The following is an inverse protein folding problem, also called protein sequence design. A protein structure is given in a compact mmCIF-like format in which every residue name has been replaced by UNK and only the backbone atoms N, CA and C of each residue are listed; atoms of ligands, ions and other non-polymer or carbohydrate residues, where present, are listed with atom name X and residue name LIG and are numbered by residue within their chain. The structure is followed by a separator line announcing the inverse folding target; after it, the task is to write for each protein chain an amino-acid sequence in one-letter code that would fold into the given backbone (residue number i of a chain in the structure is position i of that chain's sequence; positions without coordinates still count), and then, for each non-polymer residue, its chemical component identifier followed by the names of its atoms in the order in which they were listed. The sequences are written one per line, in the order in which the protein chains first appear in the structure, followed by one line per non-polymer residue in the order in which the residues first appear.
data_IF_092047584369
#
_entry.id   IF_092047584369
#
_cell.length_a   1.000
_cell.length_b   1.000
_cell.length_c   1.000
_cell.angle_alpha   90.00
_cell.angle_beta   90.00
_cell.angle_gamma   90.00
#
_symmetry.space_group_name_H-M   'P 1'
#
loop_
_entity.id
_entity.type
_entity.pdbx_description
1 polymer ?
#
# COMPACT_ATOMS: atom_id res chain seq x y z
N UNK A 1 -23.53 10.21 27.73
CA UNK A 1 -21.98 10.04 28.07
C UNK A 1 -21.02 11.23 28.03
N UNK A 2 -19.95 11.72 28.53
CA UNK A 2 -19.88 12.93 29.39
C UNK A 2 -18.37 13.90 28.08
N UNK A 3 -19.02 14.71 27.26
CA UNK A 3 -17.52 15.34 26.41
C UNK A 3 -16.46 15.61 26.81
N UNK A 4 -16.53 15.75 28.30
CA UNK A 4 -15.19 16.16 28.85
C UNK A 4 -14.26 14.73 29.12
N UNK A 5 -14.57 13.76 29.00
CA UNK A 5 -13.85 12.12 28.95
C UNK A 5 -12.94 12.44 27.94
N UNK A 6 -13.80 13.11 26.65
CA UNK A 6 -12.80 12.92 25.26
C UNK A 6 -12.10 13.65 25.37
N UNK A 7 -12.04 14.71 26.15
CA UNK A 7 -10.81 15.69 25.74
C UNK A 7 -9.37 15.20 27.21
N UNK A 8 -10.00 14.11 28.18
CA UNK A 8 -8.64 14.28 28.72
C UNK A 8 -8.37 12.66 28.35
N UNK A 9 -8.83 12.00 27.44
CA UNK A 9 -8.45 11.03 26.40
C UNK A 9 -7.10 11.95 25.09
N UNK A 10 -7.39 12.49 25.24
CA UNK A 10 -7.24 13.50 23.70
C UNK A 10 -5.59 14.08 24.51
N UNK A 11 -5.86 14.72 25.53
CA UNK A 11 -4.36 15.36 26.26
C UNK A 11 -3.37 14.37 26.57
N UNK A 12 -3.66 13.05 26.96
CA UNK A 12 -2.99 11.28 27.32
C UNK A 12 -2.25 11.04 26.16
N UNK A 13 -3.23 11.35 24.62
CA UNK A 13 -2.19 11.09 23.43
C UNK A 13 -1.22 11.44 22.70
N UNK A 14 -0.63 12.72 23.72
CA UNK A 14 0.53 13.97 23.66
C UNK A 14 1.41 12.88 24.10
N UNK A 15 1.30 12.17 24.97
CA UNK A 15 2.62 11.90 26.01
C UNK A 15 3.44 10.92 25.37
N UNK A 16 2.94 10.18 24.58
CA UNK A 16 3.47 8.77 24.06
C UNK A 16 3.89 8.65 22.46
N UNK A 17 3.60 9.94 21.92
CA UNK A 17 3.72 9.78 20.51
C UNK A 17 5.30 10.44 20.17
N UNK A 18 5.96 9.80 19.52
CA UNK A 18 7.07 10.53 19.14
C UNK A 18 6.92 10.97 17.44
N UNK A 19 7.47 12.08 16.83
CA UNK A 19 8.17 12.47 15.44
C UNK A 19 9.32 12.40 15.66
N UNK A 20 9.71 11.44 14.27
CA UNK A 20 11.23 12.18 13.60
C UNK A 20 11.07 13.63 12.68
N UNK A 21 12.26 14.18 12.81
CA UNK A 21 12.30 15.06 11.76
C UNK A 21 13.40 14.17 10.65
N UNK A 22 12.34 14.70 9.44
CA UNK A 22 12.05 14.07 8.22
C UNK A 22 12.34 15.28 7.20
N UNK A 23 13.18 15.20 6.48
CA UNK A 23 13.01 16.05 5.33
C UNK A 23 13.42 15.08 3.71
N UNK A 24 12.16 15.09 2.80
CA UNK A 24 12.45 14.41 1.55
C UNK A 24 11.92 15.35 0.54
N UNK A 25 12.84 14.96 -0.82
CA UNK A 25 12.11 15.56 -2.00
C UNK A 25 10.86 15.38 -2.58
N UNK A 26 9.96 16.19 -2.91
CA UNK A 26 8.32 16.16 -2.97
C UNK A 26 8.85 16.12 -4.45
N UNK A 27 7.94 14.84 -4.60
CA UNK A 27 7.18 14.54 -6.48
C UNK A 27 6.48 15.75 -7.06
N UNK A 28 6.79 16.24 -8.07
CA UNK A 28 6.15 17.26 -8.69
C UNK A 28 4.86 16.48 -9.23
N UNK A 29 3.30 17.28 -9.23
CA UNK A 29 2.15 16.49 -10.09
C UNK A 29 2.70 15.54 -11.73
N UNK A 30 3.44 16.35 -12.27
CA UNK A 30 4.11 15.64 -13.27
C UNK A 30 4.40 13.87 -13.27
N UNK A 31 5.75 14.44 -12.13
CA UNK A 31 6.07 13.45 -11.87
C UNK A 31 5.74 11.96 -11.30
N UNK A 32 4.38 12.74 -10.50
CA UNK A 32 3.58 11.47 -9.54
C UNK A 32 2.50 10.81 -10.83
N UNK A 33 2.14 11.66 -11.91
CA UNK A 33 1.43 11.55 -13.04
C UNK A 33 1.93 10.46 -14.22
N UNK A 34 3.34 10.36 -14.09
CA UNK A 34 3.76 9.30 -14.60
C UNK A 34 3.70 7.68 -13.74
N UNK A 35 3.69 8.10 -12.56
CA UNK A 35 3.86 6.25 -11.44
C UNK A 35 2.00 6.56 -11.59
N UNK A 36 1.18 6.86 -11.62
CA UNK A 36 -0.28 6.73 -12.10
C UNK A 36 -0.65 5.49 -12.88
N UNK A 37 0.10 5.52 -14.05
CA UNK A 37 0.32 5.41 -14.86
C UNK A 37 0.54 3.58 -14.75
N UNK A 38 1.46 3.33 -13.72
CA UNK A 38 2.23 2.20 -13.77
C UNK A 38 1.19 1.05 -13.25
N UNK A 39 0.94 -0.01 -13.84
CA UNK A 39 0.28 -0.84 -12.85
C UNK A 39 1.08 -1.75 -11.47
N UNK A 40 0.67 -1.80 -10.52
CA UNK A 40 1.48 -2.83 -9.17
C UNK A 40 2.27 -3.66 -9.55
N UNK A 41 1.80 -4.54 -10.79
CA UNK A 41 2.61 -5.90 -10.83
C UNK A 41 3.55 -5.71 -12.14
N UNK A 42 4.06 -4.37 -12.77
CA UNK A 42 4.54 -4.20 -13.39
C UNK A 42 5.35 -3.85 -12.49
N UNK A 43 5.63 -2.50 -11.28
CA UNK A 43 6.49 -2.35 -10.55
C UNK A 43 7.18 -3.18 -10.10
N UNK A 44 6.45 -3.91 -9.57
CA UNK A 44 7.01 -5.20 -8.77
C UNK A 44 7.45 -5.61 -9.73
N UNK A 45 7.67 -6.34 -10.60
CA UNK A 45 8.49 -7.36 -11.77
C UNK A 45 9.45 -6.21 -12.15
N UNK A 46 9.75 -5.15 -12.08
CA UNK A 46 10.43 -4.14 -12.27
C UNK A 46 11.49 -4.08 -11.11
N UNK A 47 11.08 -4.73 -10.21
CA UNK A 47 11.84 -4.59 -8.70
C UNK A 47 12.09 -5.95 -8.29
N UNK A 48 12.28 -7.14 -9.33
CA UNK A 48 12.53 -8.66 -9.36
C UNK A 48 11.63 -9.10 -8.32
N UNK A 49 10.28 -8.66 -8.21
CA UNK A 49 9.37 -9.26 -7.36
C UNK A 49 9.11 -8.25 -5.93
N UNK A 50 10.36 -7.89 -5.58
CA UNK A 50 10.49 -7.35 -4.48
C UNK A 50 9.41 -6.22 -4.32
N UNK A 51 9.64 -5.35 -2.87
CA UNK A 51 8.81 -4.49 -2.49
C UNK A 51 6.99 -4.11 -2.53
N UNK A 52 6.56 -5.65 -2.60
CA UNK A 52 4.86 -5.84 -3.12
C UNK A 52 4.81 -6.09 -2.09
N UNK A 53 3.34 -5.39 -0.98
CA UNK A 53 3.65 -5.57 -0.07
C UNK A 53 2.33 -7.28 -0.01
N UNK A 54 2.34 -7.72 1.27
CA UNK A 54 1.51 -9.29 1.11
C UNK A 54 -0.32 -8.81 1.02
N UNK A 55 -0.16 -9.93 0.31
CA UNK A 55 -1.73 -9.81 -0.58
C UNK A 55 -2.80 -10.21 0.69
N UNK A 56 -2.36 -9.98 2.25
CA UNK A 56 -3.19 -9.71 3.15
C UNK A 56 -3.97 -8.12 2.86
N UNK A 57 -2.91 -7.32 2.40
CA UNK A 57 -3.22 -5.75 2.08
C UNK A 57 -3.73 -5.58 0.92
N UNK A 58 -5.57 -5.74 0.55
CA UNK A 58 -5.88 -5.52 -0.28
C UNK A 58 -6.91 -4.26 -0.18
N UNK A 59 -7.61 -3.88 -1.32
CA UNK A 59 -8.50 -2.60 -1.77
C UNK A 59 -9.69 -3.09 -1.02
N UNK A 60 -10.21 -1.98 -0.08
CA UNK A 60 -11.72 -2.15 0.18
C UNK A 60 -12.71 -1.90 -1.17
N UNK A 61 -12.09 -1.68 -2.05
CA UNK A 61 -13.54 -1.58 -3.04
C UNK A 61 -12.46 -1.88 -4.57
N UNK A 62 -13.15 -3.04 -5.37
CA UNK A 62 -12.70 -2.90 -7.10
C UNK A 62 -12.42 -1.67 -7.07
N UNK A 63 -11.25 -1.51 -8.52
CA UNK A 63 -11.09 -0.57 -9.07
C UNK A 63 -10.47 1.04 -8.47
N UNK A 64 -9.87 0.71 -7.09
CA UNK A 64 -9.65 1.40 -6.16
C UNK A 64 -8.10 1.39 -6.66
N UNK A 65 -7.53 2.95 -6.75
CA UNK A 65 -6.34 3.19 -7.16
C UNK A 65 -5.58 4.42 -6.05
N UNK A 66 -4.52 4.07 -5.57
CA UNK A 66 -3.22 5.02 -5.26
C UNK A 66 -1.71 5.37 -5.52
N UNK A 67 -1.80 6.78 -5.42
CA UNK A 67 -0.40 6.76 -5.77
C UNK A 67 -0.18 8.28 -4.82
N UNK A 68 1.32 8.46 -4.86
CA UNK A 68 1.82 8.92 -3.84
C UNK A 68 2.90 8.66 -3.11
N UNK A 69 3.70 10.02 -2.08
CA UNK A 69 4.51 9.82 -1.10
C UNK A 69 4.03 9.35 0.04
N UNK A 70 4.80 8.43 0.52
CA UNK A 70 4.21 7.99 1.83
C UNK A 70 4.49 8.54 3.04
N UNK A 71 3.79 8.81 4.16
CA UNK A 71 3.94 9.46 5.59
C UNK A 71 3.81 8.52 6.17
N UNK A 72 5.00 7.58 6.57
CA UNK A 72 4.72 6.65 7.79
C UNK A 72 4.30 6.84 9.33
N UNK A 73 3.64 6.14 9.70
CA UNK A 73 3.14 5.72 11.40
C UNK A 73 3.26 4.73 11.70
N UNK A 74 3.68 4.31 12.37
CA UNK A 74 3.84 3.00 13.58
C UNK A 74 3.42 2.85 14.70
N UNK A 75 1.93 2.01 14.96
CA UNK A 75 0.93 1.88 16.43
C UNK A 75 1.25 1.24 17.37
N UNK A 76 1.03 1.11 18.33
CA UNK A 76 0.52 -0.07 19.07
C UNK A 76 -0.38 -0.95 18.78
N UNK A 77 -0.47 -2.31 18.66
CA UNK A 77 -1.73 -2.97 18.10
C UNK A 77 -3.02 -2.56 18.52
N UNK A 78 -3.76 -2.37 17.63
CA UNK A 78 -5.27 -1.62 18.33
C UNK A 78 -5.57 -0.05 18.45
N UNK A 79 -4.39 0.28 18.57
CA UNK A 79 -4.64 1.80 19.12
C UNK A 79 -4.34 2.38 17.89
N UNK A 80 -4.87 3.73 17.82
CA UNK A 80 -5.12 4.76 16.43
C UNK A 80 -4.21 6.00 17.29
N UNK A 81 -3.88 6.64 18.48
CA UNK A 81 -4.04 7.51 18.82
C UNK A 81 -3.05 8.28 17.98
N UNK A 82 -1.37 7.65 17.79
CA UNK A 82 -1.04 8.27 16.80
C UNK A 82 -0.61 8.37 15.25
N UNK A 83 -2.01 7.60 14.96
CA UNK A 83 -2.72 8.35 13.24
C UNK A 83 -3.43 9.49 13.60
N UNK A 84 -4.34 9.75 14.36
CA UNK A 84 -5.00 10.78 14.67
C UNK A 84 -4.05 12.29 14.66
N UNK A 85 -2.71 11.99 15.46
CA UNK A 85 -1.81 13.07 15.53
C UNK A 85 -0.84 13.11 13.96
N UNK A 86 -0.88 11.74 13.30
CA UNK A 86 -0.22 12.31 12.13
C UNK A 86 -1.25 13.16 10.82
N UNK A 87 -2.69 12.90 10.77
CA UNK A 87 -3.16 13.41 10.35
C UNK A 87 -3.71 14.83 10.80
N UNK A 88 -2.53 15.74 11.65
CA UNK A 88 -2.49 16.77 11.80
C UNK A 88 -1.51 17.60 10.99
N UNK A 89 -0.70 16.61 10.54
CA UNK A 89 0.56 17.12 10.31
C UNK A 89 0.85 16.28 8.52
N UNK A 90 0.18 15.91 8.00
CA UNK A 90 -0.12 15.47 6.68
C UNK A 90 -0.39 16.56 5.28
N UNK A 91 0.18 16.13 4.47
CA UNK A 91 -0.05 17.30 3.45
C UNK A 91 -0.68 16.93 2.51
N UNK A 92 -1.38 16.99 1.95
CA UNK A 92 -2.14 17.33 0.40
C UNK A 92 -1.29 16.11 -0.67
N UNK A 93 -2.37 15.04 -0.89
CA UNK A 93 -1.46 13.95 -1.78
C UNK A 93 -0.54 12.95 -1.62
N UNK A 94 -0.26 13.47 -0.17
CA UNK A 94 0.47 11.83 1.09
C UNK A 94 -0.37 10.78 0.69
N UNK A 95 0.53 10.13 1.26
CA UNK A 95 -0.07 9.01 1.16
C UNK A 95 0.06 8.12 2.48
N UNK A 96 -1.00 8.24 3.50
CA UNK A 96 -0.72 7.38 5.21
C UNK A 96 -0.37 5.95 4.68
N UNK A 97 0.35 5.40 5.44
CA UNK A 97 1.22 4.09 5.50
C UNK A 97 1.15 3.94 6.61
N UNK A 98 0.31 3.33 7.40
CA UNK A 98 0.08 3.02 9.18
C UNK A 98 0.94 1.18 9.09
N UNK A 99 1.79 0.40 9.96
CA UNK A 99 2.42 -0.30 10.80
C UNK A 99 1.80 -0.06 11.46
N UNK A 100 0.31 -1.62 11.63
CA UNK A 100 -0.23 -2.19 13.09
C UNK A 100 0.79 -3.89 13.01
N UNK A 101 1.02 -4.28 12.43
CA UNK A 101 1.66 -5.88 12.31
C UNK A 101 0.66 -6.50 12.35
N UNK A 102 -0.17 -6.21 11.14
CA UNK A 102 -1.42 -7.41 11.06
C UNK A 102 -2.29 -7.53 11.81
N UNK A 103 -2.32 -6.58 12.88
CA UNK A 103 -3.29 -7.14 13.85
C UNK A 103 -5.03 -6.44 13.75
N UNK A 104 -5.57 -7.55 13.83
CA UNK A 104 -7.04 -6.91 13.27
C UNK A 104 -8.41 -7.40 14.15
N UNK A 105 -7.86 -7.72 15.79
CA UNK A 105 -8.98 -8.08 16.54
C UNK A 105 -9.42 -6.46 16.60
N UNK A 106 -9.11 -4.92 16.13
CA UNK A 106 -9.17 -3.97 16.51
C UNK A 106 -9.09 -3.13 15.23
N UNK A 107 -9.91 -2.36 15.04
CA UNK A 107 -10.26 -1.63 14.03
C UNK A 107 -9.85 -0.09 14.60
N UNK A 108 -8.53 0.43 13.60
CA UNK A 108 -7.97 2.07 13.75
C UNK A 108 -8.16 2.79 12.97
N UNK A 109 -8.95 2.61 11.76
CA UNK A 109 -9.47 3.58 10.75
C UNK A 109 -11.46 3.39 11.18
N UNK A 110 -11.73 3.88 10.50
CA UNK A 110 -13.32 4.15 9.96
C UNK A 110 -13.81 5.53 9.57
N UNK A 111 -14.62 5.47 9.51
CA UNK A 111 -15.68 6.87 8.50
C UNK A 111 -15.17 8.16 8.69
N UNK A 112 -15.23 8.24 10.46
CA UNK A 112 -15.06 9.73 10.61
C UNK A 112 -13.77 10.52 10.15
N UNK A 113 -12.65 8.93 10.58
CA UNK A 113 -11.11 9.82 10.47
C UNK A 113 -11.10 9.44 8.72
N UNK A 114 -11.45 9.11 7.72
CA UNK A 114 -11.82 9.18 6.44
C UNK A 114 -12.81 10.44 5.93
N UNK A 115 -13.51 10.76 6.28
CA UNK A 115 -14.05 11.95 6.22
C UNK A 115 -13.07 13.27 6.79
N UNK A 116 -12.72 13.41 7.53
CA UNK A 116 -11.28 13.82 7.94
C UNK A 116 -10.08 14.18 7.30
N UNK A 117 -9.59 13.11 6.57
CA UNK A 117 -8.62 13.18 5.38
C UNK A 117 -8.84 13.27 4.31
N UNK A 118 -10.34 13.30 3.52
CA UNK A 118 -10.83 13.76 2.56
C UNK A 118 -10.78 15.38 2.69
N UNK A 119 -11.19 15.71 3.84
CA UNK A 119 -11.05 17.35 3.85
C UNK A 119 -9.63 18.37 4.17
N UNK A 120 -8.93 17.21 4.57
CA UNK A 120 -7.47 17.87 4.45
C UNK A 120 -6.45 17.68 2.95
N UNK A 121 -7.46 16.59 2.39
CA UNK A 121 -6.65 16.40 0.65
C UNK A 121 -5.80 15.07 0.57
N UNK A 122 -5.82 14.11 2.01
CA UNK A 122 -5.13 12.91 1.47
C UNK A 122 -5.54 12.15 0.44
N UNK A 123 -3.91 11.89 -0.04
CA UNK A 123 -4.05 10.91 -1.26
C UNK A 123 -4.35 9.31 -1.18
N UNK A 124 -4.56 9.05 -0.32
CA UNK A 124 -5.12 7.33 0.27
C UNK A 124 -4.14 6.77 1.51
N UNK A 125 -5.08 5.81 2.02
CA UNK A 125 -4.48 5.21 2.60
C UNK A 125 -3.94 3.64 2.61
N UNK A 126 -2.99 3.45 3.68
CA UNK A 126 -2.86 1.60 3.72
C UNK A 126 -1.99 1.36 4.84
N UNK A 127 -3.36 0.18 5.67
CA UNK A 127 -3.05 0.00 6.67
C UNK A 127 -2.81 -1.23 6.99
N UNK A 128 -1.39 -1.79 7.69
CA UNK A 128 -1.44 -3.06 8.07
C UNK A 128 -2.16 -3.62 9.42
N UNK A 129 -3.60 -3.97 9.48
CA UNK A 129 -4.22 -4.17 10.43
C UNK A 129 -5.88 -3.21 9.76
N UNK A 130 -6.67 -3.67 10.97
CA UNK A 130 -8.12 -3.34 10.83
C UNK A 130 -8.93 -2.58 10.69
N UNK A 131 -9.89 -2.51 9.56
CA UNK A 131 -10.54 -1.24 9.54
C UNK A 131 -12.46 -1.42 10.32
N UNK A 132 -13.05 -0.71 10.03
CA UNK A 132 -14.58 -0.91 10.47
C UNK A 132 -15.35 0.20 9.72
N UNK A 133 -16.91 0.46 9.61
CA UNK A 133 -17.69 1.19 9.03
C UNK A 133 -17.59 0.92 7.29
N UNK A 134 -17.16 -0.56 6.92
CA UNK A 134 -16.89 -0.75 5.53
C UNK A 134 -18.11 0.09 4.35
N UNK A 135 -19.20 0.10 4.65
CA UNK A 135 -20.36 0.43 4.30
C UNK A 135 -20.25 1.74 3.31
N UNK A 136 -19.90 2.97 4.51
CA UNK A 136 -20.07 4.29 4.52
C UNK A 136 -18.34 4.57 3.50
N UNK A 137 -17.11 3.82 4.07
CA UNK A 137 -15.64 3.94 3.32
C UNK A 137 -15.98 3.46 2.31
N UNK A 138 -16.66 2.36 1.52
CA UNK A 138 -16.77 1.79 0.23
C UNK A 138 -17.24 3.21 -0.79
N UNK A 139 -18.26 4.13 0.10
CA UNK A 139 -19.02 5.29 -0.90
C UNK A 139 -18.29 6.57 -1.29
N UNK A 140 -16.94 6.22 -0.33
CA UNK A 140 -16.30 7.70 0.01
C UNK A 140 -15.18 7.80 -1.09
N UNK A 141 -14.84 8.79 -1.95
CA UNK A 141 -13.62 8.51 -2.62
C UNK A 141 -12.31 9.29 -1.94
N UNK A 142 -12.18 8.32 -0.90
CA UNK A 142 -10.75 8.09 -0.22
C UNK A 142 -10.28 6.41 -0.74
N UNK A 143 -8.53 6.46 -1.40
CA UNK A 143 -8.17 4.85 -1.84
C UNK A 143 -7.82 4.61 -0.44
N UNK A 144 -8.42 3.02 -0.07
CA UNK A 144 -7.99 2.71 1.33
C UNK A 144 -7.73 1.00 1.12
N UNK A 145 -6.26 0.86 1.38
CA UNK A 145 -6.20 -0.50 1.46
C UNK A 145 -5.76 -1.07 3.00
N UNK A 146 -6.42 -2.49 3.23
CA UNK A 146 -6.19 -2.82 4.45
C UNK A 146 -6.08 -4.44 4.74
N UNK A 147 -5.38 -4.61 5.66
CA UNK A 147 -5.39 -6.04 6.04
C UNK A 147 -6.96 -6.62 6.38
N UNK A 148 -7.72 -6.15 7.48
CA UNK A 148 -8.60 -6.81 7.62
C UNK A 148 -9.79 -5.68 7.76
N UNK A 149 -10.89 -6.35 8.68
CA UNK A 149 -12.35 -5.60 9.33
C UNK A 149 -12.34 -6.34 10.41
N UNK A 150 -13.35 -5.39 11.50
CA UNK A 150 -13.92 -6.12 12.35
C UNK A 150 -14.77 -4.76 12.57
N UNK A 151 -15.60 -4.93 13.72
CA UNK A 151 -16.48 -3.92 14.57
C UNK A 151 -15.75 -3.13 15.94
N UNK A 152 -14.55 -4.01 16.39
CA UNK A 152 -14.00 -3.80 17.79
C UNK A 152 -13.49 -2.32 17.50
N UNK A 153 -14.05 -1.35 18.00
CA UNK A 153 -13.10 -0.11 18.26
C UNK A 153 -11.59 -0.36 18.52
N UNK A 154 -10.38 0.68 18.22
CA UNK A 154 -9.70 1.12 18.74
C UNK A 154 -9.30 1.27 20.59
N UNK A 155 -8.58 1.15 20.65
CA UNK A 155 -7.78 1.63 21.94
C UNK A 155 -7.02 2.89 21.99
N UNK A 156 -6.93 3.82 23.11
CA UNK A 156 -6.09 5.12 23.23
C UNK A 156 -4.92 4.93 24.40
N UNK A 157 -4.03 5.92 23.83
CA UNK A 157 -2.90 5.89 25.06
C UNK A 157 -1.64 5.25 24.70
N UNK A 158 -2.03 4.09 23.46
CA UNK A 158 -1.06 3.31 23.18
C UNK A 158 0.38 3.80 22.83
N UNK A 159 -0.41 4.98 22.12
CA UNK A 159 1.26 5.89 21.02
C UNK A 159 1.69 5.61 20.16
N UNK A 160 2.63 5.75 19.79
CA UNK A 160 2.97 5.03 18.31
C UNK A 160 4.03 6.25 17.55
N UNK A 161 4.63 6.03 16.87
CA UNK A 161 5.74 7.04 16.14
C UNK A 161 5.50 6.95 14.44
N UNK A 162 5.75 8.70 14.18
CA UNK A 162 5.90 9.34 13.02
C UNK A 162 6.88 9.39 12.47
N UNK A 163 6.63 9.40 11.15
CA UNK A 163 8.34 9.90 9.80
C UNK A 163 9.13 8.72 10.60
N UNK A 164 8.90 7.65 10.66
CA UNK A 164 10.10 6.55 10.70
C UNK A 164 10.38 5.75 9.73
N UNK A 165 10.90 4.75 9.75
CA UNK A 165 11.55 3.87 8.72
C UNK A 165 10.39 2.92 9.04
N UNK A 166 9.34 1.92 8.27
CA UNK A 166 8.57 1.11 9.22
C UNK A 166 8.26 -0.25 8.02
N UNK A 167 7.75 -1.14 8.96
CA UNK A 167 7.35 -2.21 7.77
C UNK A 167 6.00 -2.14 7.95
N UNK A 168 5.44 -2.40 6.86
CA UNK A 168 3.88 -2.58 6.37
C UNK A 168 3.89 -3.95 5.04
N UNK A 169 2.79 -4.89 5.99
CA UNK A 169 2.74 -5.96 4.74
C UNK A 169 3.91 -6.34 4.21
N UNK A 170 4.90 -6.82 5.39
CA UNK A 170 5.69 -7.43 4.96
C UNK A 170 7.41 -6.71 4.77
N UNK A 171 6.90 -5.39 3.64
CA UNK A 171 7.74 -4.51 3.22
C UNK A 171 8.45 -3.41 3.99
N UNK A 172 9.09 -3.36 4.09
CA UNK A 172 10.22 -2.23 4.20
C UNK A 172 10.32 -1.04 3.73
N UNK A 173 9.44 0.38 3.83
CA UNK A 173 9.75 1.67 3.71
C UNK A 173 9.90 2.76 4.64
N UNK A 174 10.30 3.91 4.13
CA UNK A 174 10.51 5.24 4.57
C UNK A 174 9.43 6.37 4.04
N UNK A 175 9.44 7.73 5.09
CA UNK A 175 8.73 8.65 4.65
C UNK A 175 9.38 8.96 2.87
N UNK A 176 8.78 9.50 2.47
CA UNK A 176 8.53 9.76 1.11
C UNK A 176 8.91 9.07 0.10
N UNK A 177 8.96 7.55 0.69
CA UNK A 177 9.21 6.99 -0.84
C UNK A 177 7.73 6.77 -1.48
N UNK A 178 7.73 6.05 -2.86
CA UNK A 178 6.22 6.28 -3.22
C UNK A 178 5.97 4.86 -3.38
N UNK A 179 4.50 5.22 -3.01
CA UNK A 179 3.00 3.94 -3.08
C UNK A 179 2.49 4.14 -3.93
N UNK A 180 2.12 3.38 -5.04
CA UNK A 180 0.90 2.44 -5.69
C UNK A 180 0.54 1.65 -4.90
N UNK A 181 -0.80 1.93 -5.55
CA UNK A 181 -2.04 0.70 -5.20
C UNK A 181 -2.78 0.28 -6.41
N UNK A 182 -3.29 -1.04 -6.31
CA UNK A 182 -4.53 -1.00 -7.55
C UNK A 182 -4.98 -2.49 -7.14
N UNK A 183 -5.78 -3.17 -7.84
CA UNK A 183 -7.19 -4.10 -7.40
C UNK A 183 -5.74 -5.57 -7.18
N UNK A 184 -4.62 -5.26 -7.59
CA UNK A 184 -3.73 -6.80 -7.31
C UNK A 184 -2.81 -6.48 -6.17
N UNK A 185 -2.98 -5.31 -5.49
CA UNK A 185 -2.27 -5.16 -4.18
C UNK A 185 -1.58 -3.49 -3.81
N UNK A 186 -0.39 -3.27 -3.34
CA UNK A 186 0.16 -2.11 -2.85
C UNK A 186 1.84 -2.30 -3.66
N UNK A 187 2.22 -1.86 -4.13
CA UNK A 187 4.43 -1.60 -4.46
C UNK A 187 4.30 -0.44 -3.60
N UNK A 188 5.69 -0.63 -2.67
CA UNK A 188 6.31 0.29 -2.56
C UNK A 188 7.79 0.55 -3.49
N UNK A 189 7.79 1.96 -3.74
CA UNK A 189 8.83 2.48 -4.46
C UNK A 189 9.91 3.24 -3.93
N UNK A 190 10.93 2.40 -3.69
CA UNK A 190 12.11 3.66 -2.81
C UNK A 190 12.75 4.99 -3.35
N UNK A 191 12.63 5.67 -2.83
CA UNK A 191 12.73 6.47 -3.68
C UNK A 191 13.99 7.40 -4.47
N UNK A 192 14.93 6.36 -3.89
CA UNK A 192 16.34 6.92 -4.75
C UNK A 192 16.89 6.00 -5.96
N UNK A 193 15.96 4.82 -6.27
CA UNK A 193 15.70 3.81 -7.29
C UNK A 193 14.64 4.77 -8.22
N UNK A 194 13.59 5.36 -7.76
CA UNK A 194 12.62 5.37 -8.62
C UNK A 194 12.22 6.15 -9.76
N UNK A 195 13.63 6.76 -10.34
CA UNK A 195 14.03 6.77 -12.11
C UNK A 195 14.15 5.71 -12.82
N UNK A 196 15.02 5.21 -12.02
CA UNK A 196 15.27 3.51 -13.17
C UNK A 196 14.58 2.29 -12.89
N UNK A 197 13.41 2.22 -11.83
CA UNK A 197 12.16 1.59 -12.08
C UNK A 197 11.00 1.72 -12.74
N UNK A 198 11.21 3.55 -12.83
CA UNK A 198 9.85 4.08 -13.39
C UNK A 198 10.34 3.75 -15.07
N UNK A 199 11.35 3.93 -15.64
CA UNK A 199 11.98 3.88 -16.88
C UNK A 199 11.89 2.38 -17.28
N UNK A 200 12.32 1.25 -16.30
CA UNK A 200 11.75 0.11 -16.53
C UNK A 200 10.62 -1.17 -16.41
N UNK A 201 9.98 0.17 -15.49
CA UNK A 201 8.44 -0.04 -16.21
C UNK A 201 7.59 0.56 -16.90
N UNK A 202 8.20 1.61 -17.97
CA UNK A 202 7.74 1.95 -19.29
C UNK A 202 7.93 0.59 -20.16
N UNK A 203 9.13 0.75 -20.01
CA UNK A 203 9.89 -0.42 -20.67
C UNK A 203 8.82 -1.44 -21.09
N UNK A 204 8.83 -2.54 -19.93
CA UNK A 204 8.17 -3.57 -19.72
C UNK A 204 6.55 -3.56 -20.35
N UNK A 205 6.29 -2.46 -20.28
CA UNK A 205 4.57 -1.62 -20.61
C UNK A 205 4.21 -1.68 -22.12
N UNK A 206 5.39 -1.51 -23.07
CA UNK A 206 5.62 -1.34 -24.32
C UNK A 206 5.95 -2.75 -24.73
N UNK A 207 6.41 -3.59 -23.77
CA UNK A 207 6.96 -5.15 -24.37
C UNK A 207 6.02 -6.37 -24.25
N UNK A 208 4.87 -5.58 -23.59
CA UNK A 208 3.65 -6.25 -22.45
C UNK A 208 2.42 -5.96 -23.89
N UNK A 209 2.16 -4.48 -24.36
CA UNK A 209 1.88 -4.67 -25.18
C UNK A 209 1.85 -5.22 -26.89
N UNK A 210 3.04 -5.27 -27.10
CA UNK A 210 3.89 -5.81 -28.57
C UNK A 210 3.26 -7.54 -28.21
N UNK A 211 3.33 -8.09 -27.25
CA UNK A 211 3.24 -9.41 -26.78
C UNK A 211 1.57 -9.26 -27.01
N UNK A 212 1.03 -8.45 -26.34
CA UNK A 212 -0.71 -8.97 -26.56
C UNK A 212 -1.23 -8.73 -28.19
N UNK A 213 -0.29 -7.67 -28.31
CA UNK A 213 -0.73 -7.99 -30.33
C UNK A 213 -0.78 -9.19 -31.01
N UNK A 214 0.66 -9.38 -30.87
CA UNK A 214 0.94 -11.23 -31.39
C UNK A 214 -0.30 -11.96 -31.09
N UNK A 215 -0.51 -12.04 -29.82
CA UNK A 215 -1.84 -12.97 -29.08
C UNK A 215 -3.06 -12.52 -30.02
N UNK A 216 -2.72 -11.35 -30.11
CA UNK A 216 -4.57 -11.15 -31.14
C UNK A 216 -4.41 -11.19 -32.36
N UNK A 217 -3.04 -11.51 -32.79
CA UNK A 217 -2.95 -11.61 -34.16
C UNK A 217 -3.14 -12.96 -34.58
N UNK A 218 -3.12 -13.88 -33.67
CA UNK A 218 -3.45 -15.86 -33.66
C UNK A 218 -1.87 -16.02 -33.42
N UNK A 219 -0.41 -15.90 -33.21
CA UNK A 219 0.49 -16.60 -32.67
C UNK A 219 0.23 -17.14 -31.64
N UNK A 220 0.98 -18.39 -31.44
CA UNK A 220 1.19 -19.49 -30.90
C UNK A 220 1.44 -18.71 -29.54
N UNK A 221 1.27 -19.54 -28.82
CA UNK A 221 2.24 -19.31 -27.11
C UNK A 221 3.56 -19.84 -27.07
N UNK A 222 3.59 -21.10 -28.02
CA UNK A 222 5.39 -21.45 -28.14
C UNK A 222 5.99 -20.67 -29.38
N UNK A 223 5.38 -20.03 -30.47
CA UNK A 223 5.86 -18.80 -31.22
C UNK A 223 6.36 -17.67 -30.26
N UNK A 224 5.31 -16.87 -29.44
CA UNK A 224 5.85 -15.85 -28.46
C UNK A 224 7.33 -16.27 -27.80
N UNK A 225 7.51 -17.14 -26.61
CA UNK A 225 7.78 -17.44 -25.72
C UNK A 225 9.17 -18.21 -26.01
N UNK A 226 9.24 -18.58 -26.95
CA UNK A 226 10.09 -19.15 -27.37
C UNK A 226 10.61 -21.04 -26.96
N UNK A 227 9.03 -21.41 -26.59
CA UNK A 227 8.74 -22.47 -25.14
C UNK A 227 9.56 -23.71 -26.54
N UNK A 228 10.36 -24.39 -26.15
CA UNK A 228 11.18 -25.49 -26.43
C UNK A 228 10.15 -26.73 -26.19
N UNK A 229 10.16 -27.76 -27.10
CA UNK A 229 9.40 -28.91 -27.03
C UNK A 229 9.51 -29.34 -25.59
N UNK A 230 7.88 -29.88 -25.40
CA UNK A 230 8.39 -30.52 -23.63
C UNK A 230 8.42 -31.85 -23.65
N UNK A 231 9.68 -32.70 -22.77
CA UNK A 231 9.81 -34.51 -22.98
C UNK A 231 8.61 -35.02 -22.34
N UNK A 232 8.21 -36.12 -23.20
CA UNK A 232 7.41 -36.90 -22.78
C UNK A 232 8.70 -38.15 -22.06
N UNK A 233 7.77 -38.13 -20.86
CA UNK A 233 8.84 -39.16 -20.03
C UNK A 233 7.86 -40.15 -19.53
N UNK A 234 8.18 -41.72 -19.78
CA UNK A 234 7.24 -42.80 -19.28
C UNK A 234 7.36 -42.98 -17.66
N UNK A 235 5.77 -43.26 -17.40
CA UNK A 235 6.13 -43.57 -15.84
C UNK A 235 7.33 -44.15 -15.56
N UNK A 236 7.86 -45.26 -15.82
CA UNK A 236 8.52 -45.78 -15.54
C UNK A 236 10.18 -45.30 -14.83
N UNK A 237 10.00 -43.85 -16.03
CA UNK A 237 11.15 -43.00 -15.80
C UNK A 237 11.29 -41.60 -14.70
N UNK A 238 10.03 -41.77 -14.48
CA UNK A 238 9.24 -40.46 -13.26
C UNK A 238 10.30 -40.38 -12.40
N UNK A 239 11.03 -41.37 -11.67
CA UNK A 239 11.72 -41.73 -10.32
C UNK A 239 13.04 -41.45 -10.81
N UNK A 240 13.71 -40.80 -11.97
CA UNK A 240 15.23 -40.55 -12.03
C UNK A 240 15.09 -39.11 -12.47
N UNK A 241 14.10 -37.60 -12.20
CA UNK A 241 13.96 -36.55 -12.70
C UNK A 241 13.49 -35.93 -10.65
N UNK A 242 15.03 -35.36 -10.45
CA UNK A 242 15.02 -34.76 -9.99
C UNK A 242 14.58 -33.05 -9.83
N UNK A 243 13.22 -33.05 -9.50
CA UNK A 243 12.83 -31.49 -10.05
C UNK A 243 13.58 -30.94 -8.61
#
# INVERSE_FOLDING_TARGET
MNIKNQDQDLLQIKMNIVRSKVSFKRLKDKELSQWQKIPTSIAGDSMNRQNVMSSRISSIREGMTLCGQARTVSVTHGDNSAIHAALTIINKGEILVVEGGGFTDRAVWGELMSLSSIHIGLGGVVIDGAIRDLGDLKKMNLPLFASGRTAAGPTKGGGGRIDIPISCGNVSLKPGDIIIGDDDGVAVIPFEIQNQILLSSEEKIIYEKEIIKKIKDGNTHKDIFDIKDIPIVNDDNLSLIHI
#
